data_IF_642378173819
#
_entry.id   IF_642378173819
#
_cell.length_a   1.000
_cell.length_b   1.000
_cell.length_c   1.000
_cell.angle_alpha   90.00
_cell.angle_beta   90.00
_cell.angle_gamma   90.00
#
_symmetry.space_group_name_H-M   'P 1'
#
loop_
_entity.id
_entity.type
_entity.pdbx_description
1 polymer ?
#
# COMPACT_ATOMS: atom_id res chain seq x y z
N UNK A 1 -39.03 -0.18 4.98
CA UNK A 1 -37.45 0.29 4.81
C UNK A 1 -36.77 0.83 6.16
N UNK A 2 -35.98 -0.05 6.31
CA UNK A 2 -35.05 0.26 7.19
C UNK A 2 -33.47 0.00 7.17
N UNK A 3 -32.71 1.28 7.30
CA UNK A 3 -31.20 1.01 6.63
C UNK A 3 -30.41 1.11 7.88
N UNK A 4 -29.35 -0.16 8.17
CA UNK A 4 -28.39 -0.48 9.03
C UNK A 4 -27.06 0.43 8.59
N UNK A 5 -26.61 1.37 9.35
CA UNK A 5 -25.46 1.90 8.57
C UNK A 5 -24.19 0.96 8.44
N UNK A 6 -23.24 0.88 7.77
CA UNK A 6 -22.16 0.13 7.23
C UNK A 6 -20.74 0.58 8.76
N UNK A 7 -20.60 -0.10 9.47
CA UNK A 7 -19.29 0.03 10.41
C UNK A 7 -18.02 -0.04 9.83
N UNK A 8 -17.72 0.80 9.32
CA UNK A 8 -16.18 0.99 8.96
C UNK A 8 -15.50 0.55 10.82
N UNK A 9 -14.72 -0.89 10.04
CA UNK A 9 -14.28 -1.22 11.24
C UNK A 9 -13.36 -0.44 12.24
N UNK A 10 -13.63 0.33 12.59
CA UNK A 10 -12.29 1.13 13.32
C UNK A 10 -11.40 0.36 14.37
N UNK A 11 -11.69 -1.25 14.40
CA UNK A 11 -10.77 -2.08 15.26
C UNK A 11 -9.28 -2.23 14.59
N UNK A 12 -9.29 -2.19 12.86
CA UNK A 12 -8.07 -2.35 12.33
C UNK A 12 -7.28 -0.69 12.59
N UNK A 13 -7.42 0.09 12.26
CA UNK A 13 -6.49 1.43 12.78
C UNK A 13 -6.22 1.49 14.44
N UNK A 14 -7.01 0.83 15.16
CA UNK A 14 -6.42 0.90 16.24
C UNK A 14 -5.12 -0.36 16.52
N UNK A 15 -5.25 -1.61 15.81
CA UNK A 15 -4.11 -2.18 16.15
C UNK A 15 -2.61 -2.14 15.40
N UNK A 16 -2.74 -1.61 14.77
CA UNK A 16 -1.31 -1.59 14.16
C UNK A 16 -0.78 -0.03 14.55
N UNK A 17 -1.21 1.44 15.00
CA UNK A 17 -1.12 2.19 15.85
C UNK A 17 -0.39 1.51 17.21
N UNK A 18 -0.86 0.64 17.93
CA UNK A 18 -0.70 0.22 19.17
C UNK A 18 0.48 -0.80 18.87
N UNK A 19 0.55 -1.22 18.39
CA UNK A 19 2.25 -2.50 18.11
C UNK A 19 2.82 -1.71 17.41
N UNK A 20 2.91 -0.24 17.21
CA UNK A 20 4.29 0.47 16.96
C UNK A 20 4.51 0.92 18.07
N UNK A 21 3.83 1.39 19.61
CA UNK A 21 3.67 1.98 20.92
C UNK A 21 4.42 1.01 21.77
N UNK A 22 4.23 0.19 21.38
CA UNK A 22 4.75 -0.90 23.13
C UNK A 22 6.05 -1.52 22.74
N UNK A 23 7.08 -0.86 22.37
CA UNK A 23 8.90 -0.97 22.07
C UNK A 23 9.26 0.11 23.28
N UNK A 24 8.33 0.56 24.35
CA UNK A 24 8.97 0.82 25.78
C UNK A 24 8.43 0.04 27.24
N UNK A 25 8.73 -0.38 27.85
CA UNK A 25 9.23 -0.34 29.08
C UNK A 25 9.93 -1.39 29.55
N UNK A 26 11.45 -1.34 30.63
CA UNK A 26 11.74 -1.68 31.71
C UNK A 26 12.79 -1.37 31.99
N UNK A 27 13.37 -0.60 32.43
CA UNK A 27 14.18 -0.50 33.90
C UNK A 27 13.65 0.18 34.69
N UNK A 28 13.63 0.05 36.12
CA UNK A 28 13.15 0.78 37.10
C UNK A 28 14.60 1.55 37.42
N UNK A 29 14.00 2.91 38.27
CA UNK A 29 14.02 3.61 39.90
C UNK A 29 13.67 4.65 39.57
N UNK A 30 14.06 5.66 41.24
CA UNK A 30 12.75 6.16 42.16
C UNK A 30 12.60 7.62 41.58
N UNK A 31 11.65 8.30 42.04
CA UNK A 31 10.96 9.14 42.34
C UNK A 31 11.75 10.28 42.99
N UNK A 32 11.42 11.69 42.75
CA UNK A 32 11.13 12.90 43.32
C UNK A 32 10.43 13.99 43.11
N UNK A 33 9.73 14.74 44.24
CA UNK A 33 8.52 15.28 43.90
C UNK A 33 8.67 16.85 43.18
N UNK A 34 7.56 17.06 42.73
CA UNK A 34 7.12 18.30 42.23
C UNK A 34 5.91 18.70 42.29
N UNK A 35 5.12 19.31 43.24
CA UNK A 35 3.70 20.26 43.67
C UNK A 35 3.62 21.18 42.56
N UNK A 36 2.60 21.60 41.72
CA UNK A 36 1.54 22.85 41.27
C UNK A 36 0.37 22.51 40.56
N UNK A 37 -0.62 22.91 40.96
CA UNK A 37 -2.02 22.92 39.73
C UNK A 37 -2.25 24.02 39.19
N UNK A 38 -3.32 23.36 38.20
CA UNK A 38 -4.21 24.27 37.36
C UNK A 38 -4.97 23.83 36.97
N UNK A 39 -6.34 23.22 37.01
CA UNK A 39 -7.78 23.17 35.73
C UNK A 39 -7.99 24.63 35.75
N UNK A 40 -8.88 24.77 34.51
CA UNK A 40 -10.14 24.18 33.62
C UNK A 40 -10.01 24.67 32.45
N UNK A 41 -11.18 24.54 31.46
CA UNK A 41 -11.21 23.84 30.07
C UNK A 41 -11.94 25.03 29.19
N UNK A 42 -11.94 24.87 27.59
CA UNK A 42 -12.68 25.59 26.76
C UNK A 42 -11.88 24.98 25.53
N UNK A 43 -12.54 25.05 24.14
CA UNK A 43 -13.99 24.12 23.92
C UNK A 43 -13.45 23.86 22.34
N UNK A 44 -14.07 22.68 22.25
CA UNK A 44 -14.97 21.74 20.53
C UNK A 44 -14.87 22.94 19.95
N UNK A 45 -14.05 22.86 19.05
CA UNK A 45 -14.46 23.40 17.44
C UNK A 45 -14.02 22.16 16.69
N UNK A 46 -14.96 21.73 16.00
CA UNK A 46 -15.37 20.91 15.07
C UNK A 46 -15.64 21.65 13.97
N UNK A 47 -14.85 21.63 12.67
CA UNK A 47 -15.00 22.36 11.62
C UNK A 47 -15.33 20.82 10.58
N UNK A 48 -16.02 20.52 10.45
CA UNK A 48 -16.51 19.78 9.00
C UNK A 48 -16.45 20.64 8.10
N UNK A 49 -15.68 20.17 6.68
CA UNK A 49 -15.60 20.39 5.57
C UNK A 49 -14.86 19.74 4.67
N UNK A 50 -14.88 19.76 3.46
CA UNK A 50 -15.89 18.24 2.74
C UNK A 50 -15.13 17.99 1.31
N UNK A 51 -15.69 17.32 0.64
CA UNK A 51 -14.95 16.05 -0.62
C UNK A 51 -14.41 15.04 -0.73
N UNK A 52 -14.48 13.78 -0.24
CA UNK A 52 -13.78 12.84 -0.84
C UNK A 52 -14.78 12.27 -1.89
N UNK A 53 -14.82 12.30 -3.27
CA UNK A 53 -15.25 11.70 -4.53
C UNK A 53 -15.86 10.41 -4.10
N UNK A 54 -17.14 10.38 -4.17
CA UNK A 54 -17.93 9.01 -3.77
C UNK A 54 -17.73 8.19 -5.53
N UNK A 55 -16.75 7.55 -5.83
CA UNK A 55 -17.13 7.05 -7.19
C UNK A 55 -16.56 5.57 -7.06
N UNK A 56 -16.46 4.52 -6.12
CA UNK A 56 -16.47 3.06 -5.65
C UNK A 56 -17.00 2.42 -6.37
N UNK A 57 -17.48 2.18 -7.48
CA UNK A 57 -18.41 0.96 -8.38
C UNK A 57 -18.34 -0.11 -8.10
N UNK A 58 -19.18 -0.87 -8.81
CA UNK A 58 -19.87 -2.17 -8.28
C UNK A 58 -18.89 -3.32 -8.70
N UNK A 59 -17.93 -2.99 -9.93
CA UNK A 59 -16.98 -3.67 -9.83
C UNK A 59 -15.49 -3.97 -8.68
N UNK A 60 -15.48 -2.63 -8.99
CA UNK A 60 -14.24 -2.89 -7.18
C UNK A 60 -14.59 -3.99 -5.98
N UNK A 61 -16.07 -3.96 -5.83
CA UNK A 61 -16.41 -4.72 -4.82
C UNK A 61 -16.80 -6.37 -5.42
N UNK A 62 -16.73 -6.59 -7.20
CA UNK A 62 -16.98 -7.68 -7.57
C UNK A 62 -15.74 -8.38 -7.16
N UNK A 63 -14.48 -7.16 -7.45
CA UNK A 63 -13.01 -7.70 -7.54
C UNK A 63 -12.56 -8.24 -6.11
N UNK A 64 -12.81 -7.40 -5.35
CA UNK A 64 -12.54 -7.95 -3.91
C UNK A 64 -13.54 -9.29 -3.62
N UNK A 65 -15.04 -9.14 -3.31
CA UNK A 65 -15.53 -10.34 -2.95
C UNK A 65 -14.81 -11.78 -4.57
N UNK A 66 -14.00 -11.72 -5.26
CA UNK A 66 -13.99 -12.34 -6.05
C UNK A 66 -12.38 -13.00 -5.57
N UNK A 67 -11.40 -11.82 -4.73
CA UNK A 67 -10.18 -12.33 -4.21
C UNK A 67 -10.43 -12.76 -2.93
N UNK A 68 -11.61 -12.38 -2.71
CA UNK A 68 -11.58 -13.64 -0.98
C UNK A 68 -11.96 -14.78 -1.25
N UNK A 69 -12.89 -14.91 -2.78
CA UNK A 69 -13.34 -16.58 -2.97
C UNK A 69 -12.02 -17.62 -3.19
N UNK A 70 -10.85 -16.75 -3.70
CA UNK A 70 -9.68 -16.97 -4.60
C UNK A 70 -8.39 -17.36 -3.25
N UNK A 71 -8.38 -16.77 -2.09
CA UNK A 71 -7.58 -16.69 -1.12
C UNK A 71 -8.39 -16.97 0.47
N UNK A 72 -9.68 -16.99 0.25
CA UNK A 72 -10.22 -17.42 1.48
C UNK A 72 -10.18 -16.30 2.48
N UNK A 73 -10.90 -15.71 3.36
CA UNK A 73 -11.54 -14.96 4.39
C UNK A 73 -10.48 -14.35 5.30
N UNK A 74 -9.76 -15.71 5.96
CA UNK A 74 -8.85 -15.28 6.90
C UNK A 74 -7.65 -14.45 6.21
N UNK A 75 -7.03 -14.62 5.20
CA UNK A 75 -5.75 -14.28 4.31
C UNK A 75 -6.50 -12.90 4.10
N UNK A 76 -7.25 -12.43 3.43
CA UNK A 76 -7.78 -11.21 2.98
C UNK A 76 -8.08 -10.36 4.51
N UNK A 77 -8.93 -10.51 5.44
CA UNK A 77 -9.05 -10.15 6.87
C UNK A 77 -7.23 -9.67 7.24
N UNK A 78 -6.92 -10.43 7.28
CA UNK A 78 -5.14 -10.30 7.69
C UNK A 78 -4.53 -9.31 6.82
N UNK A 79 -4.61 -9.02 5.87
CA UNK A 79 -4.60 -7.61 4.62
C UNK A 79 -4.30 -8.16 3.58
N UNK A 80 -4.14 -7.21 2.44
CA UNK A 80 -3.76 -6.72 1.21
C UNK A 80 -3.09 -5.57 0.93
N UNK A 81 -1.98 -5.66 -0.19
CA UNK A 81 -1.88 -4.14 -0.87
C UNK A 81 -2.71 -3.81 -2.06
N UNK A 82 -2.79 -2.70 -1.95
CA UNK A 82 -2.93 -2.82 -3.65
C UNK A 82 -1.48 -2.63 -4.47
N UNK A 83 -0.97 -3.34 -5.46
CA UNK A 83 -0.28 -3.56 -6.28
C UNK A 83 -0.72 -3.28 -7.83
N UNK A 84 -0.20 -2.16 -8.44
CA UNK A 84 -0.79 -1.99 -10.07
C UNK A 84 -0.39 -2.99 -10.55
N UNK A 85 -0.58 -3.87 -11.46
CA UNK A 85 0.09 -4.54 -12.50
C UNK A 85 1.15 -4.16 -13.32
N UNK A 86 0.69 -3.09 -13.12
CA UNK A 86 1.88 -2.16 -14.25
C UNK A 86 3.72 -2.18 -13.74
N UNK A 87 3.27 -2.24 -12.27
CA UNK A 87 4.56 -2.36 -11.18
C UNK A 87 5.41 -3.72 -11.20
N UNK A 88 4.75 -4.82 -11.90
CA UNK A 88 5.41 -5.99 -11.87
C UNK A 88 5.84 -6.15 -13.48
N UNK A 89 4.49 -5.55 -14.28
CA UNK A 89 4.99 -6.06 -15.68
C UNK A 89 6.52 -5.44 -16.33
N UNK A 90 6.23 -4.06 -16.09
CA UNK A 90 7.20 -3.05 -16.56
C UNK A 90 8.26 -2.74 -15.38
N UNK A 91 8.94 -4.07 -15.15
CA UNK A 91 9.48 -3.64 -13.76
C UNK A 91 10.75 -3.25 -14.40
N UNK A 92 11.61 -4.11 -15.63
CA UNK A 92 12.99 -3.53 -15.86
C UNK A 92 12.84 -2.39 -16.57
N UNK A 93 11.90 -2.15 -17.72
CA UNK A 93 11.26 -0.88 -18.62
C UNK A 93 11.35 0.57 -17.32
N UNK A 94 10.99 0.05 -15.57
CA UNK A 94 11.57 0.86 -14.89
C UNK A 94 12.42 1.22 -13.96
N UNK A 95 13.80 0.15 -14.51
CA UNK A 95 14.69 0.23 -14.01
C UNK A 95 15.07 -0.63 -12.38
N UNK A 96 14.14 -1.27 -12.56
CA UNK A 96 14.01 -1.93 -10.96
C UNK A 96 14.37 -3.69 -11.26
N UNK A 97 14.72 -4.00 -9.95
CA UNK A 97 15.26 -5.46 -10.38
C UNK A 97 14.42 -5.72 -9.36
N UNK A 98 14.71 -7.46 -9.25
CA UNK A 98 13.53 -7.84 -8.19
C UNK A 98 13.86 -7.81 -6.65
N UNK A 99 14.91 -7.32 -6.49
CA UNK A 99 15.33 -7.10 -5.01
C UNK A 99 14.55 -5.00 -4.52
N UNK A 100 14.98 -4.32 -5.63
CA UNK A 100 14.00 -3.19 -5.47
C UNK A 100 12.33 -3.36 -5.28
N UNK A 101 11.51 -4.44 -6.60
CA UNK A 101 10.37 -4.31 -6.27
C UNK A 101 10.40 -5.00 -4.74
N UNK A 102 10.60 -5.83 -4.39
CA UNK A 102 10.46 -6.47 -2.91
C UNK A 102 10.44 -5.08 -1.96
N UNK A 103 11.29 -4.59 -2.08
CA UNK A 103 11.81 -3.47 -1.31
C UNK A 103 10.49 -2.01 -1.59
N UNK A 104 10.06 -1.84 -2.70
CA UNK A 104 8.62 -1.52 -3.25
C UNK A 104 7.40 -2.19 -2.28
N UNK A 105 7.40 -3.11 -2.44
CA UNK A 105 6.31 -4.16 -1.80
C UNK A 105 6.43 -3.41 -0.23
N UNK A 106 7.19 -3.46 0.51
CA UNK A 106 7.67 -3.42 1.60
C UNK A 106 6.79 -1.99 2.23
N UNK A 107 7.41 -0.99 1.53
CA UNK A 107 7.13 0.04 1.37
C UNK A 107 5.62 0.99 1.05
N UNK A 108 5.00 0.09 0.39
CA UNK A 108 3.80 -0.41 -0.21
C UNK A 108 2.83 -0.52 0.90
N UNK A 109 3.28 -1.57 1.34
CA UNK A 109 2.44 -2.52 2.38
C UNK A 109 2.03 -1.59 3.90
N UNK A 110 3.25 -0.24 3.75
CA UNK A 110 3.18 0.79 5.08
C UNK A 110 2.22 1.72 4.17
N UNK A 111 1.74 2.14 3.57
CA UNK A 111 1.37 3.21 2.74
C UNK A 111 -0.31 2.99 3.02
N UNK A 112 -1.05 3.14 3.84
CA UNK A 112 -2.38 2.98 3.42
C UNK A 112 -3.12 4.23 3.26
N UNK A 113 -2.77 5.17 3.36
CA UNK A 113 -3.80 6.58 3.65
C UNK A 113 -2.81 7.34 2.09
N UNK A 114 -3.15 7.94 1.16
CA UNK A 114 -2.41 8.56 0.26
C UNK A 114 -1.40 9.95 0.85
N UNK A 115 -2.37 10.64 1.74
CA UNK A 115 -1.53 11.90 2.22
C UNK A 115 -0.44 11.36 3.68
N UNK A 116 -0.24 10.07 3.76
CA UNK A 116 0.11 9.32 4.78
C UNK A 116 1.43 8.19 4.05
N UNK A 117 2.33 9.43 3.57
CA UNK A 117 3.27 8.41 3.06
C UNK A 117 4.16 7.22 4.28
N UNK A 118 4.76 6.45 3.66
CA UNK A 118 5.21 5.58 4.58
C UNK A 118 6.80 5.64 5.03
N UNK A 119 7.32 5.06 6.64
CA UNK A 119 8.36 5.34 7.35
C UNK A 119 8.68 4.34 7.57
N UNK A 120 9.02 2.90 7.23
CA UNK A 120 9.18 1.89 7.76
C UNK A 120 10.48 2.00 7.73
N UNK A 121 11.47 1.54 9.18
CA UNK A 121 13.13 1.55 9.12
C UNK A 121 13.82 0.56 8.17
N UNK A 122 14.52 0.71 8.06
CA UNK A 122 16.05 0.07 7.23
C UNK A 122 15.97 -2.04 7.69
N UNK A 123 15.75 -1.55 9.07
CA UNK A 123 15.98 -2.88 9.95
C UNK A 123 14.82 -4.05 8.95
N UNK A 124 13.50 -3.03 9.16
CA UNK A 124 12.31 -3.50 9.14
C UNK A 124 12.17 -4.17 7.48
N UNK A 125 12.54 -3.25 7.01
CA UNK A 125 12.48 -3.71 5.21
C UNK A 125 13.86 -4.68 4.92
N UNK A 126 14.35 -4.64 5.47
CA UNK A 126 16.14 -5.84 5.56
C UNK A 126 15.36 -7.13 6.15
N UNK A 127 14.96 -6.67 7.23
CA UNK A 127 14.16 -8.41 7.58
C UNK A 127 12.65 -9.17 6.68
N UNK A 128 12.19 -8.10 6.32
CA UNK A 128 10.99 -8.11 5.50
C UNK A 128 11.49 -9.16 4.06
N UNK A 129 12.60 -8.56 3.26
CA UNK A 129 12.85 -8.67 2.16
C UNK A 129 14.15 -9.62 2.27
N UNK A 130 14.84 -9.98 3.31
CA UNK A 130 15.89 -11.14 3.74
C UNK A 130 17.26 -10.70 2.99
N UNK A 131 17.34 -9.11 3.00
CA UNK A 131 18.33 -8.53 3.03
C UNK A 131 19.17 -7.86 3.80
N UNK A 132 20.80 -7.31 4.54
CA UNK A 132 21.06 -6.71 5.07
C UNK A 132 20.67 -5.15 5.31
N UNK A 133 20.43 -4.08 6.35
CA UNK A 133 20.13 -3.20 6.55
C UNK A 133 20.97 -2.00 5.14
N UNK A 134 22.33 -2.67 5.58
CA UNK A 134 23.51 -1.67 4.74
C UNK A 134 22.85 -1.77 2.86
N UNK A 135 22.52 -2.95 2.52
CA UNK A 135 22.19 -3.45 1.27
C UNK A 135 20.94 -2.46 1.37
N UNK A 136 19.92 -2.22 1.91
CA UNK A 136 18.73 -1.63 2.00
C UNK A 136 18.54 -0.32 1.51
N UNK A 137 19.91 0.34 2.26
CA UNK A 137 20.03 1.95 2.36
C UNK A 137 20.85 2.10 0.85
N UNK A 138 21.80 1.32 0.35
CA UNK A 138 22.23 0.91 -1.31
C UNK A 138 21.23 1.41 -2.18
N UNK A 139 20.37 0.25 -2.11
CA UNK A 139 19.29 0.15 -3.57
C UNK A 139 18.26 0.54 -2.76
N UNK A 140 17.85 1.72 -1.72
CA UNK A 140 17.15 3.44 -1.67
C UNK A 140 17.56 4.16 -2.53
N UNK A 141 18.67 4.28 -2.19
CA UNK A 141 20.15 5.48 -2.93
C UNK A 141 19.76 5.23 -4.16
N UNK A 142 19.69 4.08 -4.90
CA UNK A 142 19.62 3.65 -6.13
C UNK A 142 18.19 3.98 -6.76
N UNK A 143 17.04 3.63 -5.87
CA UNK A 143 16.03 4.10 -6.33
C UNK A 143 15.61 5.31 -6.36
N UNK A 144 16.31 6.22 -5.47
CA UNK A 144 16.61 7.60 -5.53
C UNK A 144 17.29 8.34 -6.28
N UNK A 145 18.28 8.24 -6.77
CA UNK A 145 19.19 8.39 -7.80
C UNK A 145 17.86 8.03 -9.35
N UNK A 146 17.73 7.09 -9.44
CA UNK A 146 16.62 6.98 -10.68
C UNK A 146 15.66 7.53 -10.52
N UNK A 147 15.17 8.51 -9.98
CA UNK A 147 14.05 9.44 -9.49
C UNK A 147 12.50 8.46 -9.30
N UNK A 148 13.11 7.30 -8.48
CA UNK A 148 11.28 6.29 -8.50
C UNK A 148 11.02 6.90 -7.03
N UNK A 149 11.98 7.23 -6.11
CA UNK A 149 11.10 7.25 -4.80
C UNK A 149 12.51 8.47 -3.93
N UNK A 150 11.38 9.32 -3.56
CA UNK A 150 11.92 10.20 -2.79
C UNK A 150 12.06 10.10 -0.99
N UNK A 151 13.21 10.43 -0.06
CA UNK A 151 13.24 10.40 0.90
C UNK A 151 13.34 11.68 1.56
N UNK A 152 12.38 12.13 2.79
CA UNK A 152 12.44 12.63 3.71
C UNK A 152 12.76 12.25 4.88
N UNK A 153 14.08 13.47 5.33
CA UNK A 153 14.35 12.49 6.17
C UNK A 153 13.71 13.63 7.70
N UNK A 154 13.46 12.96 8.82
CA UNK A 154 12.88 13.02 9.87
C UNK A 154 13.77 13.57 10.89
N UNK A 155 14.87 14.68 11.17
CA UNK A 155 15.23 15.22 12.39
C UNK A 155 14.53 14.28 13.73
N UNK A 156 15.07 13.83 14.71
CA UNK A 156 15.17 13.16 16.24
C UNK A 156 15.98 14.55 16.93
N UNK A 157 15.34 15.37 17.53
CA UNK A 157 16.40 16.10 18.63
C UNK A 157 17.94 15.21 19.17
N UNK A 158 19.24 15.34 18.21
CA UNK A 158 20.31 14.82 18.81
C UNK A 158 21.01 14.20 17.38
N UNK A 159 21.78 13.19 17.95
CA UNK A 159 22.55 12.70 16.36
C UNK A 159 21.86 11.78 15.72
N UNK A 160 20.72 10.96 16.01
CA UNK A 160 20.34 10.29 15.61
C UNK A 160 19.18 10.92 14.80
N UNK A 161 18.43 10.55 13.44
CA UNK A 161 17.29 10.79 12.94
C UNK A 161 16.37 9.47 12.90
N UNK A 162 14.84 9.20 13.22
CA UNK A 162 14.09 8.77 13.07
C UNK A 162 14.18 7.82 11.71
N UNK A 163 13.35 7.39 11.43
CA UNK A 163 13.32 6.33 9.72
C UNK A 163 12.58 7.54 9.24
N UNK A 164 13.24 7.55 7.99
CA UNK A 164 13.07 8.30 6.72
C UNK A 164 11.44 7.60 6.26
N UNK A 165 10.63 8.86 6.04
CA UNK A 165 9.37 9.14 5.20
C UNK A 165 9.72 9.27 3.14
N UNK A 166 9.41 8.24 2.74
CA UNK A 166 9.16 7.66 1.14
C UNK A 166 8.05 7.53 0.71
N UNK A 167 8.89 9.04 -0.45
CA UNK A 167 7.56 9.71 -1.56
C UNK A 167 7.22 8.41 -2.98
N UNK A 168 6.18 8.07 -3.70
CA UNK A 168 6.60 7.69 -4.33
C UNK A 168 6.23 8.01 -6.30
N UNK A 169 6.15 9.65 -5.87
CA UNK A 169 5.98 10.22 -6.79
C UNK A 169 6.49 10.07 -8.36
N UNK A 170 7.79 9.86 -8.40
CA UNK A 170 8.39 9.80 -9.43
C UNK A 170 7.96 8.30 -9.71
N UNK A 171 8.05 7.06 -8.89
CA UNK A 171 7.59 5.98 -9.57
C UNK A 171 6.19 6.03 -9.76
N UNK A 172 5.46 6.98 -9.65
CA UNK A 172 3.99 7.03 -10.39
C UNK A 172 3.81 7.77 -11.99
N UNK A 173 4.80 8.77 -12.04
CA UNK A 173 5.09 9.69 -13.34
C UNK A 173 5.75 8.54 -14.31
N UNK A 174 6.72 7.93 -13.71
CA UNK A 174 7.65 6.80 -14.85
C UNK A 174 6.36 5.65 -15.04
N UNK A 175 5.35 5.12 -14.36
CA UNK A 175 4.79 4.05 -14.60
C UNK A 175 3.26 4.40 -15.01
N UNK A 176 3.42 5.65 -15.62
CA UNK A 176 2.10 6.19 -15.71
C UNK A 176 2.20 6.40 -17.85
N UNK A 177 3.00 6.77 -18.34
CA UNK A 177 3.13 6.25 -19.63
C UNK A 177 3.03 4.49 -20.31
N UNK A 178 3.82 3.53 -19.20
CA UNK A 178 3.76 2.08 -19.08
C UNK A 178 2.41 1.63 -19.03
N UNK A 179 1.61 2.42 -18.63
CA UNK A 179 0.38 1.87 -17.98
C UNK A 179 -0.78 2.31 -18.86
N UNK A 180 -0.28 3.17 -19.95
CA UNK A 180 -1.64 2.99 -21.30
C UNK A 180 -1.05 1.78 -22.03
N UNK A 181 0.29 1.69 -22.08
CA UNK A 181 0.96 0.79 -23.03
C UNK A 181 0.50 -0.76 -22.95
N UNK A 182 0.92 -0.73 -21.69
CA UNK A 182 -0.32 -2.02 -20.76
C UNK A 182 -1.71 -2.22 -21.00
N UNK A 183 -2.09 -1.12 -20.82
CA UNK A 183 -3.76 -1.27 -21.03
C UNK A 183 -4.02 -1.47 -22.34
N UNK A 184 -3.59 -0.86 -23.01
CA UNK A 184 -3.53 -0.97 -24.83
C UNK A 184 -3.48 -2.63 -24.86
N UNK A 185 -1.83 -3.36 -25.03
CA UNK A 185 -1.99 -4.47 -24.66
C UNK A 185 -3.19 -5.35 -24.62
N UNK A 186 -3.71 -5.44 -23.37
CA UNK A 186 -4.47 -6.15 -22.53
C UNK A 186 -5.93 -6.47 -23.01
N UNK A 187 -6.51 -4.75 -23.74
CA UNK A 187 -7.70 -4.57 -24.49
C UNK A 187 -7.56 -5.59 -26.50
N UNK A 188 -6.10 -5.28 -26.88
CA UNK A 188 -5.68 -6.02 -27.88
C UNK A 188 -6.19 -7.80 -27.99
N UNK A 189 -5.44 -8.19 -26.59
CA UNK A 189 -5.21 -9.64 -26.64
C UNK A 189 -6.44 -10.47 -25.93
N UNK A 190 -7.23 -9.07 -24.95
CA UNK A 190 -8.90 -10.01 -24.87
C UNK A 190 -9.41 -9.70 -25.83
N UNK A 191 -9.37 -8.70 -26.70
CA UNK A 191 -10.01 -8.77 -27.87
C UNK A 191 -9.84 -10.55 -29.08
N UNK A 192 -8.96 -10.65 -29.44
CA UNK A 192 -8.45 -11.48 -30.16
C UNK A 192 -8.70 -12.93 -29.31
N UNK A 193 -8.56 -13.38 -28.22
CA UNK A 193 -9.15 -14.24 -27.35
C UNK A 193 -10.82 -14.12 -27.38
N UNK A 194 -11.51 -13.24 -27.40
CA UNK A 194 -12.99 -13.60 -27.13
C UNK A 194 -12.94 -14.04 -28.55
N UNK A 195 -12.59 -13.38 -29.93
CA UNK A 195 -13.06 -13.77 -31.09
C UNK A 195 -12.49 -15.48 -31.07
N UNK A 196 -11.92 -15.86 -30.68
CA UNK A 196 -10.82 -16.82 -30.92
C UNK A 196 -12.27 -18.12 -29.92
N UNK A 197 -12.58 -17.63 -29.13
CA UNK A 197 -13.44 -18.28 -27.96
C UNK A 197 -14.93 -18.75 -29.12
N UNK A 198 -15.47 -17.67 -29.44
CA UNK A 198 -16.60 -17.52 -30.39
C UNK A 198 -15.96 -18.64 -31.45
N UNK A 199 -15.13 -18.14 -31.97
CA UNK A 199 -14.76 -18.92 -33.47
C UNK A 199 -15.12 -20.98 -33.06
N UNK A 200 -14.73 -20.91 -31.76
CA UNK A 200 -14.25 -22.13 -31.20
C UNK A 200 -15.84 -22.85 -31.09
N UNK A 201 -16.92 -21.95 -30.01
CA UNK A 201 -17.82 -22.27 -29.84
C UNK A 201 -18.90 -22.71 -31.14
N UNK A 202 -18.80 -21.71 -31.85
CA UNK A 202 -19.51 -21.77 -33.34
C UNK A 202 -19.08 -23.15 -34.18
N UNK A 203 -17.42 -23.61 -34.24
CA UNK A 203 -17.17 -25.16 -35.04
C UNK A 203 -17.95 -25.59 -33.81
N UNK A 204 -18.05 -25.85 -32.63
CA UNK A 204 -18.44 -27.12 -32.17
C UNK A 204 -19.91 -27.05 -31.91
N UNK A 205 -20.47 -26.38 -31.78
CA UNK A 205 -21.98 -26.07 -32.63
C UNK A 205 -22.58 -26.81 -34.10
N UNK A 206 -21.77 -26.24 -34.76
CA UNK A 206 -21.41 -27.45 -36.34
C UNK A 206 -21.27 -28.92 -36.14
N UNK A 207 -20.73 -28.90 -35.62
CA UNK A 207 -20.07 -30.71 -35.39
C UNK A 207 -20.88 -31.44 -34.21
N UNK A 208 -21.88 -30.74 -33.48
CA UNK A 208 -22.81 -31.90 -32.83
C UNK A 208 -24.27 -31.64 -33.99
N UNK A 209 -23.96 -31.14 -34.95
CA UNK A 209 -25.75 -31.21 -35.95
C UNK A 209 -25.17 -32.27 -36.95
N UNK A 210 -24.36 -32.86 -37.08
CA UNK A 210 -23.84 -33.89 -37.88
C UNK A 210 -23.59 -35.15 -37.58
#
# INVERSE_FOLDING_TARGET
MLWLPLRVDTARILYYASSIMDTKTKTKRPATKHTAAAKTPSTKAKAKSPSEPASSTTEEKKAVAENTRKWGRDIVDAGWIYLPSTLVLKRTELGMDAVDLNIVLVLLQHWWRKDELPFPTKAKIGGLVGIDPSNVRKRLARLEAEGLITRKVRPKGGARNDSNIYSFDGLIAKAKPLAVEVSAERRDSGAKSRTAKVRRAAAAAKGASS
#
